data_IF_363730390615
#
_entry.id   IF_363730390615
#
_cell.length_a   1.000
_cell.length_b   1.000
_cell.length_c   1.000
_cell.angle_alpha   90.00
_cell.angle_beta   90.00
_cell.angle_gamma   90.00
#
_symmetry.space_group_name_H-M   'P 1'
#
loop_
_entity.id
_entity.type
_entity.pdbx_description
1 polymer ?
#
# COMPACT_ATOMS: atom_id res chain seq x y z
N UNK A 1 13.25 16.07 -20.92
CA UNK A 1 12.50 15.26 -19.87
C UNK A 1 11.08 14.88 -20.04
N UNK A 2 11.13 13.52 -20.49
CA UNK A 2 9.31 13.29 -20.84
C UNK A 2 9.10 13.10 -19.10
N UNK A 3 7.45 13.92 -18.99
CA UNK A 3 6.69 13.29 -17.98
C UNK A 3 5.66 12.15 -18.32
N UNK A 4 5.87 11.51 -19.20
CA UNK A 4 4.47 10.44 -19.45
C UNK A 4 4.37 9.21 -18.54
N UNK A 5 3.71 8.95 -18.49
CA UNK A 5 3.89 7.57 -17.17
C UNK A 5 3.84 6.63 -17.99
N UNK A 6 4.49 5.50 -17.92
CA UNK A 6 4.80 4.53 -18.69
C UNK A 6 3.74 3.56 -18.21
N UNK A 7 3.27 2.39 -19.32
CA UNK A 7 2.17 1.81 -19.76
C UNK A 7 1.91 1.09 -18.20
N UNK A 8 2.60 0.40 -17.85
CA UNK A 8 2.71 -0.45 -16.79
C UNK A 8 2.27 0.51 -15.38
N UNK A 9 2.49 1.56 -15.42
CA UNK A 9 2.15 3.20 -14.10
C UNK A 9 0.07 3.37 -14.80
N UNK A 10 -0.33 3.38 -16.11
CA UNK A 10 -1.41 3.60 -16.26
C UNK A 10 -2.14 2.40 -15.88
N UNK A 11 -1.90 1.32 -16.30
CA UNK A 11 -2.42 0.10 -16.05
C UNK A 11 -2.97 -0.36 -14.65
N UNK A 12 -1.59 0.57 -13.45
CA UNK A 12 -1.84 0.39 -12.16
C UNK A 12 -2.98 1.64 -11.32
N UNK A 13 -2.69 2.12 -12.20
CA UNK A 13 -3.57 3.30 -12.08
C UNK A 13 -5.30 3.04 -11.78
N UNK A 14 -5.22 2.43 -13.19
CA UNK A 14 -6.70 2.18 -13.86
C UNK A 14 -7.28 0.91 -12.70
N UNK A 15 -6.51 0.57 -12.27
CA UNK A 15 -6.76 -0.98 -11.67
C UNK A 15 -7.10 -0.75 -9.82
N UNK A 16 -6.14 0.47 -9.33
CA UNK A 16 -6.25 1.34 -7.97
C UNK A 16 -7.61 2.51 -8.13
N UNK A 17 -7.82 3.25 -8.84
CA UNK A 17 -9.02 3.54 -9.13
C UNK A 17 -10.27 2.79 -8.87
N UNK A 18 -10.23 1.28 -9.64
CA UNK A 18 -11.39 0.69 -9.82
C UNK A 18 -11.57 -0.18 -8.35
N UNK A 19 -10.42 -0.25 -7.41
CA UNK A 19 -10.23 -0.79 -6.37
C UNK A 19 -10.80 0.06 -5.42
N UNK A 20 -10.79 1.55 -5.91
CA UNK A 20 -10.72 2.56 -4.58
C UNK A 20 -12.56 2.80 -4.85
N UNK A 21 -13.19 2.37 -5.96
CA UNK A 21 -14.67 2.61 -6.51
C UNK A 21 -15.20 1.12 -5.82
N UNK A 22 -14.87 0.00 -5.50
CA UNK A 22 -15.21 -0.94 -4.98
C UNK A 22 -14.92 -1.05 -4.23
N UNK A 23 -14.13 -0.66 -3.21
CA UNK A 23 -13.52 -1.17 -2.02
C UNK A 23 -13.57 -0.22 -0.87
N UNK A 24 -13.14 1.11 -1.41
CA UNK A 24 -12.22 1.90 -0.46
C UNK A 24 -13.46 3.08 0.23
N UNK A 25 -13.86 3.87 -1.36
CA UNK A 25 -15.19 4.52 -0.92
C UNK A 25 -16.63 4.17 -0.22
N UNK A 26 -16.60 3.09 -0.68
CA UNK A 26 -17.85 2.11 -0.12
C UNK A 26 -17.69 1.89 1.76
N UNK A 27 -16.76 1.91 1.83
CA UNK A 27 -16.03 1.56 3.23
C UNK A 27 -15.99 2.55 4.49
N UNK A 28 -15.58 4.03 3.58
CA UNK A 28 -15.01 4.92 4.84
C UNK A 28 -16.11 5.13 6.08
N UNK A 29 -17.26 5.12 5.39
CA UNK A 29 -18.23 5.64 6.80
C UNK A 29 -17.92 4.19 8.19
N UNK A 30 -17.92 2.97 7.51
CA UNK A 30 -17.90 1.89 8.11
C UNK A 30 -16.48 1.69 9.08
N UNK A 31 -15.62 2.23 8.44
CA UNK A 31 -14.03 2.05 8.87
C UNK A 31 -14.04 3.86 10.45
N UNK A 32 -14.84 4.76 9.92
CA UNK A 32 -14.67 5.68 11.21
C UNK A 32 -15.50 5.07 12.03
N UNK A 33 -16.57 4.88 11.96
CA UNK A 33 -17.95 4.62 12.51
C UNK A 33 -16.89 3.61 13.69
N UNK A 34 -16.53 1.72 12.72
CA UNK A 34 -15.35 1.41 13.84
C UNK A 34 -14.70 2.03 15.13
N UNK A 35 -13.68 2.78 14.62
CA UNK A 35 -13.30 3.54 15.57
C UNK A 35 -13.77 4.27 16.22
N UNK A 36 -14.89 5.31 15.97
CA UNK A 36 -15.49 5.74 16.80
C UNK A 36 -15.86 5.14 18.11
N UNK A 37 -16.72 4.05 17.48
CA UNK A 37 -17.54 2.30 18.50
C UNK A 37 -16.62 2.39 19.18
N UNK A 38 -15.27 2.10 19.16
CA UNK A 38 -14.13 1.42 20.02
C UNK A 38 -14.01 2.47 21.04
N UNK A 39 -14.33 3.49 21.01
CA UNK A 39 -13.51 4.29 22.09
C UNK A 39 -12.08 4.36 22.07
N UNK A 40 -11.36 3.91 21.02
CA UNK A 40 -9.80 4.26 21.24
C UNK A 40 -9.58 4.51 19.65
N UNK A 41 -8.99 5.78 19.68
CA UNK A 41 -8.81 7.01 18.28
C UNK A 41 -7.23 5.76 17.46
N UNK A 42 -6.43 4.72 18.03
CA UNK A 42 -6.01 4.02 17.87
C UNK A 42 -6.18 2.69 17.58
N UNK A 43 -7.67 2.38 17.81
CA UNK A 43 -8.29 1.03 17.35
C UNK A 43 -8.42 0.69 15.67
N UNK A 44 -7.93 -0.46 15.34
CA UNK A 44 -7.42 -1.24 13.73
C UNK A 44 -8.71 -1.59 13.79
N UNK A 45 -9.98 -1.29 12.37
CA UNK A 45 -10.74 -2.08 12.24
C UNK A 45 -9.98 -3.18 11.59
N UNK A 46 -10.85 -4.50 11.79
CA UNK A 46 -10.66 -5.76 11.12
C UNK A 46 -11.47 -5.61 9.59
N UNK A 47 -11.87 -4.60 9.59
CA UNK A 47 -12.46 -4.52 7.93
C UNK A 47 -10.83 -4.28 6.83
N UNK A 48 -9.55 -3.41 7.85
CA UNK A 48 -8.72 -2.81 6.89
C UNK A 48 -7.62 -4.46 6.49
N UNK A 49 -7.66 -5.25 7.71
CA UNK A 49 -6.99 -6.46 7.08
C UNK A 49 -7.92 -7.95 6.03
N UNK A 50 -9.22 -7.38 5.87
CA UNK A 50 -10.03 -8.17 4.79
C UNK A 50 -9.15 -7.02 3.47
N UNK A 51 -9.55 -5.72 3.61
CA UNK A 51 -8.85 -4.84 2.13
C UNK A 51 -7.47 -5.49 1.94
N UNK A 52 -6.64 -5.23 3.03
CA UNK A 52 -5.04 -5.84 2.73
C UNK A 52 -5.08 -7.12 2.02
N UNK A 53 -5.92 -8.17 2.49
CA UNK A 53 -5.55 -9.32 1.38
C UNK A 53 -6.58 -9.02 0.06
N UNK A 54 -7.29 -8.12 -0.25
CA UNK A 54 -8.07 -8.04 -1.49
C UNK A 54 -6.91 -7.22 -2.24
N UNK A 55 -6.36 -6.34 -1.63
CA UNK A 55 -5.32 -5.99 -2.87
C UNK A 55 -3.82 -6.81 -2.83
N UNK A 56 -3.44 -7.49 -2.00
CA UNK A 56 -2.30 -8.49 -2.53
C UNK A 56 -3.14 -9.17 -3.21
N UNK A 57 -4.18 -9.94 -3.53
CA UNK A 57 -4.57 -10.37 -4.64
C UNK A 57 -4.98 -10.13 -5.98
N UNK A 58 -5.15 -8.60 -6.07
CA UNK A 58 -4.85 -8.27 -7.04
C UNK A 58 -3.78 -7.38 -7.26
N UNK A 59 -2.82 -7.90 -6.76
CA UNK A 59 -1.03 -7.25 -6.97
C UNK A 59 -0.95 -5.95 -6.82
N UNK A 60 -1.59 -4.90 -5.81
CA UNK A 60 -1.36 -3.38 -5.82
C UNK A 60 -0.85 -3.63 -4.39
N UNK A 61 0.08 -4.66 -3.79
CA UNK A 61 0.70 -4.36 -2.36
C UNK A 61 2.06 -4.20 -2.47
N UNK A 62 2.87 -3.52 -1.88
CA UNK A 62 4.21 -3.06 -1.71
C UNK A 62 4.71 -2.13 -3.35
N UNK A 63 3.81 -1.15 -3.92
CA UNK A 63 3.86 -0.35 -5.04
C UNK A 63 4.88 0.24 -5.11
N UNK A 64 5.37 1.12 -3.99
CA UNK A 64 5.84 2.09 -3.12
C UNK A 64 7.59 1.27 -3.02
N UNK A 65 7.75 0.14 -3.23
CA UNK A 65 9.14 -0.15 -3.27
C UNK A 65 9.85 -0.34 -4.29
N UNK A 66 10.91 0.29 -5.04
CA UNK A 66 11.41 0.03 -6.22
C UNK A 66 12.23 -0.89 -6.66
N UNK A 67 11.88 -1.75 -5.42
CA UNK A 67 12.96 -3.12 -5.50
C UNK A 67 11.95 -4.22 -6.78
N UNK A 68 12.47 -4.88 -6.90
CA UNK A 68 12.02 -5.83 -8.47
C UNK A 68 11.16 -7.32 -7.80
N UNK A 69 12.25 -7.36 -6.50
CA UNK A 69 11.56 -8.70 -6.06
C UNK A 69 10.85 -8.52 -4.82
N UNK A 70 10.98 -7.37 -4.00
CA UNK A 70 9.86 -7.11 -2.98
C UNK A 70 8.85 -6.20 -3.43
N UNK A 71 9.23 -5.46 -4.24
CA UNK A 71 7.76 -4.80 -4.73
C UNK A 71 7.55 -4.34 -6.61
N UNK A 72 7.36 -3.78 -6.81
CA UNK A 72 6.70 -3.53 -7.93
C UNK A 72 7.74 -3.44 -9.68
N UNK A 73 8.94 -2.75 -8.67
CA UNK A 73 10.19 -2.48 -9.35
C UNK A 73 9.40 -1.08 -10.55
N UNK A 74 8.81 0.09 -9.43
CA UNK A 74 8.16 1.11 -9.60
C UNK A 74 9.65 2.15 -10.04
N UNK A 75 9.35 3.35 -11.34
CA UNK A 75 9.76 4.72 -10.90
C UNK A 75 9.55 5.46 -10.19
N UNK A 76 10.07 6.77 -9.11
CA UNK A 76 9.11 7.48 -8.49
C UNK A 76 8.38 8.07 -9.35
N UNK A 77 8.52 8.43 -10.81
CA UNK A 77 7.55 8.73 -11.51
C UNK A 77 6.32 8.19 -11.87
N UNK A 78 6.68 7.03 -12.10
CA UNK A 78 5.22 5.59 -12.02
C UNK A 78 4.91 5.66 -11.20
N UNK A 79 5.15 5.60 -9.62
CA UNK A 79 4.49 5.57 -8.62
C UNK A 79 3.79 6.68 -8.20
N UNK A 80 4.43 8.13 -8.07
CA UNK A 80 4.04 9.13 -7.85
C UNK A 80 2.06 9.53 -7.71
N UNK A 81 1.71 8.83 -9.27
CA UNK A 81 0.45 9.20 -9.45
C UNK A 81 -0.57 8.26 -8.58
N UNK A 82 -0.14 7.06 -7.99
CA UNK A 82 -0.45 6.00 -7.64
C UNK A 82 -0.77 6.41 -5.79
N UNK A 83 0.69 6.93 -5.48
CA UNK A 83 0.66 7.87 -4.22
C UNK A 83 -0.75 9.01 -3.91
N UNK A 84 -0.91 9.40 -5.00
CA UNK A 84 -1.91 10.80 -5.03
C UNK A 84 -3.75 9.76 -4.92
N UNK A 85 -3.67 8.84 -5.61
CA UNK A 85 -4.63 8.04 -5.83
C UNK A 85 -4.85 7.14 -4.06
N UNK A 86 -4.01 6.83 -3.52
CA UNK A 86 -3.89 6.41 -2.17
C UNK A 86 -4.00 7.29 -1.14
N UNK A 87 -3.81 8.50 -1.24
CA UNK A 87 -3.89 9.88 -0.40
C UNK A 87 -5.17 10.36 -0.08
N UNK A 88 -6.17 9.92 -1.20
CA UNK A 88 -7.77 10.22 -0.94
C UNK A 88 -8.25 9.98 -0.15
N UNK A 89 -7.97 9.14 0.48
CA UNK A 89 -8.56 8.84 1.53
C UNK A 89 -7.73 8.55 2.82
N UNK A 90 -7.33 9.06 4.12
CA UNK A 90 -6.08 8.91 5.09
C UNK A 90 -5.64 7.67 5.80
N UNK A 91 -6.50 6.30 5.82
CA UNK A 91 -6.27 5.20 6.28
C UNK A 91 -5.92 4.13 4.67
N UNK A 92 -6.03 4.59 3.58
CA UNK A 92 -6.15 3.74 2.68
C UNK A 92 -4.84 3.20 2.47
N UNK A 93 -3.70 4.21 2.22
CA UNK A 93 -2.36 3.89 2.13
C UNK A 93 -1.51 2.48 2.72
N UNK A 94 -2.29 2.42 4.13
CA UNK A 94 -2.23 1.27 4.59
C UNK A 94 -2.80 -0.03 4.34
N UNK A 95 -3.67 0.11 3.47
CA UNK A 95 -4.40 -1.07 2.56
C UNK A 95 -3.59 -1.92 1.51
N UNK A 96 -2.37 -1.02 1.17
CA UNK A 96 -1.61 -1.29 0.06
C UNK A 96 0.08 -1.82 0.91
N UNK A 97 -0.21 -1.56 1.83
CA UNK A 97 1.22 -2.11 2.86
C UNK A 97 1.98 -0.45 2.71
N UNK A 98 1.50 0.61 2.33
CA UNK A 98 2.10 1.99 2.14
C UNK A 98 2.24 2.52 3.66
N UNK A 99 2.64 2.64 5.00
CA UNK A 99 2.08 3.49 5.82
C UNK A 99 4.11 3.51 6.54
N UNK A 100 4.05 4.49 7.15
CA UNK A 100 5.04 5.07 8.17
C UNK A 100 4.75 4.47 9.26
N UNK A 101 5.83 3.83 9.92
CA UNK A 101 7.22 3.92 9.76
C UNK A 101 7.89 2.80 9.04
N UNK A 102 6.86 1.73 8.46
CA UNK A 102 7.12 0.39 8.00
C UNK A 102 7.79 0.79 6.48
N UNK A 103 7.60 1.71 5.75
CA UNK A 103 7.68 2.20 4.32
C UNK A 103 9.24 1.96 4.52
N UNK A 104 9.95 2.72 5.54
CA UNK A 104 11.55 3.21 5.65
C UNK A 104 12.28 2.02 6.18
N UNK A 105 11.86 1.47 6.75
CA UNK A 105 12.13 -0.15 7.58
C UNK A 105 12.31 -1.05 6.14
N UNK A 106 11.24 -1.15 5.47
CA UNK A 106 11.43 -1.95 3.94
C UNK A 106 12.65 -1.77 3.35
N UNK A 107 12.22 -0.24 2.64
CA UNK A 107 13.58 0.23 1.82
C UNK A 107 14.73 0.11 2.52
N UNK A 108 15.13 0.37 3.57
CA UNK A 108 16.67 0.02 4.68
C UNK A 108 16.93 -1.77 4.64
N UNK A 109 15.96 -2.37 4.87
CA UNK A 109 16.19 -3.93 4.61
C UNK A 109 16.49 -4.23 3.18
N UNK A 110 15.37 -4.12 1.83
CA UNK A 110 15.61 -4.32 1.01
C UNK A 110 16.92 -3.90 0.26
N UNK A 111 17.51 -3.08 1.10
CA UNK A 111 18.59 -2.29 0.43
C UNK A 111 20.02 -2.89 0.65
N UNK A 112 20.18 -3.01 2.58
CA UNK A 112 21.40 -2.85 3.05
C UNK A 112 20.90 -4.27 3.98
N UNK A 113 19.79 -4.95 3.95
CA UNK A 113 19.83 -6.51 4.84
C UNK A 113 20.77 -7.38 4.37
N UNK A 114 21.18 -8.40 5.38
CA UNK A 114 21.52 -9.54 4.55
C UNK A 114 20.47 -10.44 4.33
N UNK A 115 20.74 -11.36 3.29
CA UNK A 115 19.40 -12.17 3.78
C UNK A 115 18.83 -12.62 4.53
N UNK A 116 19.44 -13.11 5.61
CA UNK A 116 19.16 -13.97 7.38
C UNK A 116 18.04 -12.76 7.51
N UNK A 117 18.55 -11.18 7.38
CA UNK A 117 17.93 -10.36 7.91
C UNK A 117 16.62 -9.92 6.88
N UNK A 118 16.47 -10.61 6.29
CA UNK A 118 15.01 -10.25 5.28
C UNK A 118 14.34 -10.93 5.11
N UNK A 119 14.78 -12.59 5.08
CA UNK A 119 13.82 -13.47 5.62
C UNK A 119 13.36 -13.80 7.13
N UNK A 120 14.04 -12.95 7.90
CA UNK A 120 13.16 -13.08 9.21
C UNK A 120 12.55 -11.50 9.47
N UNK A 121 12.82 -10.41 8.60
CA UNK A 121 12.29 -9.28 9.52
C UNK A 121 11.39 -8.91 7.94
N UNK A 122 11.96 -8.60 7.05
CA UNK A 122 10.85 -8.26 5.91
C UNK A 122 9.79 -9.30 5.62
N UNK A 123 9.91 -10.48 5.52
CA UNK A 123 8.92 -11.58 6.11
C UNK A 123 7.91 -10.79 6.65
N UNK A 124 8.17 -10.38 7.99
CA UNK A 124 6.96 -9.92 9.14
C UNK A 124 6.33 -8.37 8.76
N UNK A 125 7.06 -7.87 8.03
CA UNK A 125 6.69 -6.16 7.68
C UNK A 125 5.89 -6.08 6.52
N UNK A 126 5.74 -7.47 5.68
CA UNK A 126 5.60 -7.89 3.94
C UNK A 126 4.67 -8.72 4.00
N UNK A 127 3.86 -9.64 4.75
CA UNK A 127 2.84 -10.21 4.85
C UNK A 127 1.59 -9.96 4.82
#
# INVERSE_FOLDING_TARGET
>A
MDFKFSQKSLELQEKMNKFFEEHIFPNEEAYEKAILDSGDPLHIPALLDELKEKARKEDLWNLFLPDSEYGAGLTNVDYAPLAEITGQVWWAPEVFNCSAPDTGNMEILAEFGTQEQKDQWLSLIHI
#
